data_IF_286406632667
#
_entry.id   IF_286406632667
#
_cell.length_a   1.000
_cell.length_b   1.000
_cell.length_c   1.000
_cell.angle_alpha   90.00
_cell.angle_beta   90.00
_cell.angle_gamma   90.00
#
_symmetry.space_group_name_H-M   'P 1'
#
loop_
_entity.id
_entity.type
_entity.pdbx_description
1 polymer ?
#
# COMPACT_ATOMS: atom_id res chain seq x y z
N UNK A 1 14.88 -13.18 17.34
CA UNK A 1 15.31 -11.91 18.15
C UNK A 1 14.13 -10.41 18.66
N UNK A 2 13.84 -10.17 19.66
CA UNK A 2 13.06 -9.74 20.41
C UNK A 2 13.29 -8.15 19.43
N UNK A 3 12.11 -7.38 19.69
CA UNK A 3 12.04 -6.15 19.18
C UNK A 3 12.98 -5.30 19.72
N UNK A 4 14.19 -4.43 19.77
CA UNK A 4 15.19 -4.00 20.13
C UNK A 4 14.07 -3.15 21.03
N UNK A 5 14.40 -2.83 22.53
CA UNK A 5 14.28 -1.38 23.16
C UNK A 5 13.60 -0.19 22.52
N UNK A 6 14.97 0.17 21.52
CA UNK A 6 15.31 1.70 21.13
C UNK A 6 14.17 1.35 19.97
N UNK A 7 13.79 0.65 19.64
CA UNK A 7 12.77 0.87 18.11
C UNK A 7 11.77 1.07 18.63
N UNK A 8 11.32 1.58 18.94
CA UNK A 8 9.76 2.23 19.31
C UNK A 8 9.17 3.80 18.62
N UNK A 9 8.15 3.35 17.92
CA UNK A 9 7.16 4.32 16.71
C UNK A 9 6.62 4.64 17.62
N UNK A 10 5.80 6.43 17.61
CA UNK A 10 4.65 6.81 18.01
C UNK A 10 3.35 6.58 17.29
N UNK A 11 2.36 6.38 17.72
CA UNK A 11 1.12 6.46 17.52
C UNK A 11 0.84 7.41 15.98
N UNK A 12 1.61 8.55 16.12
CA UNK A 12 1.37 9.37 14.74
C UNK A 12 2.16 8.53 13.63
N UNK A 13 3.50 8.42 13.76
CA UNK A 13 4.41 7.80 12.99
C UNK A 13 4.04 6.55 12.58
N UNK A 14 3.18 5.56 13.26
CA UNK A 14 2.49 4.03 12.51
C UNK A 14 1.43 4.93 12.05
N UNK A 15 0.60 5.54 12.34
CA UNK A 15 -0.54 6.28 11.60
C UNK A 15 -0.17 6.68 10.09
N UNK A 16 1.19 7.23 9.96
CA UNK A 16 1.79 7.30 8.85
C UNK A 16 2.49 6.70 8.37
N UNK A 17 2.67 5.77 8.70
CA UNK A 17 3.43 4.72 7.78
C UNK A 17 2.11 4.32 7.14
N UNK A 18 1.02 3.55 7.83
CA UNK A 18 -0.04 2.96 7.48
C UNK A 18 -0.51 3.87 5.73
N UNK A 19 -0.63 5.38 6.30
CA UNK A 19 -0.90 5.56 4.75
C UNK A 19 -0.12 5.86 4.06
N UNK A 20 1.42 6.30 4.16
CA UNK A 20 2.24 6.35 3.11
C UNK A 20 2.00 4.32 2.18
N UNK A 21 2.33 3.66 2.95
CA UNK A 21 2.09 2.15 2.39
C UNK A 21 0.46 2.13 1.91
N UNK A 22 -0.50 2.83 2.08
CA UNK A 22 -1.79 2.67 1.31
C UNK A 22 -1.46 3.28 0.01
N UNK A 23 -0.99 4.78 0.22
CA UNK A 23 -0.89 5.37 -0.83
C UNK A 23 -0.70 5.11 -2.03
N UNK A 24 0.31 3.85 -2.14
CA UNK A 24 1.10 3.57 -3.31
C UNK A 24 0.86 3.63 -4.88
N UNK A 25 0.33 2.47 -5.42
CA UNK A 25 -0.18 2.92 -7.07
C UNK A 25 -1.18 3.13 -7.18
N UNK A 26 -2.11 3.24 -5.99
CA UNK A 26 -3.38 3.10 -6.28
C UNK A 26 -3.94 4.53 -7.01
N UNK A 27 -3.09 5.36 -6.33
CA UNK A 27 -3.53 7.09 -7.09
C UNK A 27 -3.95 7.23 -8.66
N UNK A 28 -3.16 6.25 -9.35
CA UNK A 28 -2.92 6.17 -10.67
C UNK A 28 -3.49 5.32 -10.99
N UNK A 29 -3.65 4.16 -10.45
CA UNK A 29 -4.98 3.16 -11.67
C UNK A 29 -5.89 3.17 -10.71
N UNK A 30 -6.19 2.99 -9.99
CA UNK A 30 -8.10 3.47 -9.12
C UNK A 30 -8.89 3.97 -10.07
N UNK A 31 -8.74 5.19 -10.72
CA UNK A 31 -9.66 5.54 -11.76
C UNK A 31 -10.34 4.81 -12.38
N UNK A 32 -8.82 3.96 -13.33
CA UNK A 32 -8.92 3.24 -14.21
C UNK A 32 -9.89 1.64 -13.81
N UNK A 33 -8.83 1.64 -12.90
CA UNK A 33 -9.51 -0.24 -12.84
C UNK A 33 -10.57 -0.18 -11.92
N UNK A 34 -11.21 0.79 -11.23
CA UNK A 34 -12.95 0.73 -10.26
C UNK A 34 -13.78 1.24 -11.41
N UNK A 35 -13.11 2.08 -12.38
CA UNK A 35 -14.60 2.46 -13.15
C UNK A 35 -15.08 1.43 -14.34
N UNK A 36 -13.87 0.70 -14.92
CA UNK A 36 -13.83 -0.49 -15.74
C UNK A 36 -14.55 -1.36 -15.35
N UNK A 37 -14.53 -1.58 -13.53
CA UNK A 37 -15.21 -2.66 -12.76
C UNK A 37 -16.78 -2.15 -12.61
N UNK A 38 -17.04 -0.87 -12.44
CA UNK A 38 -18.52 0.09 -11.79
C UNK A 38 -18.98 0.23 -13.37
N UNK A 39 -18.67 0.74 -14.02
CA UNK A 39 -19.41 1.32 -15.36
C UNK A 39 -20.07 2.41 -15.01
N UNK A 40 -20.60 3.32 -13.83
CA UNK A 40 -21.08 4.10 -13.42
C UNK A 40 -19.95 5.29 -13.06
N UNK A 41 -21.06 6.26 -12.75
CA UNK A 41 -19.92 7.57 -12.38
C UNK A 41 -20.10 7.25 -10.42
N UNK A 42 -20.43 6.48 -10.13
CA UNK A 42 -20.98 6.09 -8.44
C UNK A 42 -19.93 5.00 -8.08
N UNK A 43 -18.40 5.38 -8.81
CA UNK A 43 -17.54 4.55 -8.32
C UNK A 43 -16.67 4.99 -6.88
N UNK A 44 -17.21 6.75 -6.80
CA UNK A 44 -16.58 7.42 -5.62
C UNK A 44 -17.26 6.20 -3.99
N UNK A 45 -18.29 6.21 -4.05
CA UNK A 45 -19.13 5.24 -3.04
C UNK A 45 -18.29 4.07 -3.39
N UNK A 46 -18.10 3.15 -4.04
CA UNK A 46 -17.08 1.67 -3.91
C UNK A 46 -16.12 1.88 -3.62
N UNK A 47 -14.91 3.30 -3.80
CA UNK A 47 -13.78 3.37 -2.64
C UNK A 47 -14.15 3.41 -1.23
N UNK A 48 -15.29 4.10 -1.26
CA UNK A 48 -15.60 4.39 0.29
C UNK A 48 -15.92 2.91 1.04
N UNK A 49 -16.59 2.65 0.46
CA UNK A 49 -17.04 0.49 0.85
C UNK A 49 -16.00 -0.33 1.02
N UNK A 50 -14.79 0.28 0.06
CA UNK A 50 -13.72 -0.39 0.09
C UNK A 50 -12.49 0.46 1.65
N UNK A 51 -12.72 1.28 1.73
CA UNK A 51 -12.51 1.52 2.69
C UNK A 51 -12.62 0.89 3.80
N UNK A 52 -13.76 1.31 4.14
CA UNK A 52 -14.53 0.55 5.16
C UNK A 52 -14.33 -0.56 5.32
N UNK A 53 -14.31 -1.56 4.70
CA UNK A 53 -14.12 -2.81 4.33
C UNK A 53 -12.23 -2.93 5.20
N UNK A 54 -11.50 -2.01 4.44
CA UNK A 54 -9.89 -1.86 4.98
C UNK A 54 -10.17 -2.20 6.21
N UNK A 55 -10.63 -0.60 6.64
CA UNK A 55 -10.82 -1.06 7.93
C UNK A 55 -11.25 -1.74 9.09
N UNK A 56 -12.39 -2.84 8.87
CA UNK A 56 -12.79 -3.75 9.36
C UNK A 56 -11.39 -5.40 9.02
N UNK A 57 -10.98 -5.26 8.34
CA UNK A 57 -9.94 -5.96 8.30
C UNK A 57 -8.65 -5.79 9.48
N UNK A 58 -8.44 -4.23 9.15
CA UNK A 58 -7.26 -3.61 10.15
C UNK A 58 -7.47 -4.55 11.49
N UNK A 59 -9.17 -4.23 11.89
CA UNK A 59 -9.35 -4.26 13.37
C UNK A 59 -9.21 -5.81 13.64
N UNK A 60 -9.76 -6.60 12.67
CA UNK A 60 -9.14 -7.91 12.96
C UNK A 60 -7.67 -8.35 13.18
N UNK A 61 -6.83 -7.37 12.63
CA UNK A 61 -5.38 -7.61 12.38
C UNK A 61 -4.59 -6.87 14.10
N UNK A 62 -5.39 -5.54 14.16
CA UNK A 62 -4.69 -5.29 15.43
C UNK A 62 -5.22 -5.89 17.06
N UNK A 63 -6.36 -6.88 16.48
CA UNK A 63 -6.94 -7.21 17.97
C UNK A 63 -6.18 -8.49 18.46
N UNK A 64 -6.07 -9.05 17.12
CA UNK A 64 -4.98 -10.47 16.92
C UNK A 64 -4.03 -9.81 17.33
N UNK A 65 -2.83 -9.14 17.08
CA UNK A 65 -1.45 -8.51 17.25
C UNK A 65 -1.51 -8.05 18.42
N UNK A 66 -2.65 -7.50 18.97
CA UNK A 66 -2.70 -7.19 20.52
C UNK A 66 -2.84 -8.25 21.52
N UNK A 67 -3.37 -9.17 20.71
CA UNK A 67 -3.27 -10.57 21.73
C UNK A 67 -1.96 -11.04 22.20
N UNK A 68 -1.18 -10.74 21.64
CA UNK A 68 0.50 -10.86 21.64
C UNK A 68 1.02 -9.80 22.08
N UNK A 69 1.49 -9.55 22.89
CA UNK A 69 2.21 -8.55 23.22
C UNK A 69 4.01 -8.40 22.90
N UNK A 70 4.85 -7.76 22.77
CA UNK A 70 6.26 -7.77 22.37
C UNK A 70 6.38 -9.06 21.14
N UNK A 71 5.74 -9.74 20.30
CA UNK A 71 6.01 -10.43 19.60
C UNK A 71 5.19 -10.09 17.81
N UNK A 72 6.03 -10.47 17.11
CA UNK A 72 5.98 -10.16 16.00
C UNK A 72 4.95 -11.23 15.27
N UNK A 73 4.06 -11.22 14.27
CA UNK A 73 3.41 -11.95 13.43
C UNK A 73 4.24 -13.33 13.01
N UNK A 74 5.44 -12.77 12.99
CA UNK A 74 6.41 -14.22 12.65
C UNK A 74 6.71 -15.10 13.51
N UNK A 75 6.63 -14.58 14.62
CA UNK A 75 6.51 -15.36 16.25
C UNK A 75 5.26 -16.09 16.66
N UNK A 76 4.64 -15.04 17.05
CA UNK A 76 3.37 -15.33 17.51
C UNK A 76 2.02 -16.40 16.41
N UNK A 77 2.32 -16.42 15.36
CA UNK A 77 1.60 -17.68 14.18
C UNK A 77 2.00 -18.70 14.79
N UNK A 78 3.15 -18.80 14.88
CA UNK A 78 3.72 -20.11 15.42
C UNK A 78 3.23 -20.88 16.82
N UNK A 79 3.37 -19.84 17.71
CA UNK A 79 2.77 -19.93 18.92
C UNK A 79 0.96 -20.46 18.75
N UNK A 80 0.52 -20.25 17.90
CA UNK A 80 -1.34 -20.24 17.23
C UNK A 80 -1.14 -21.76 16.48
N UNK A 81 -0.48 -21.69 15.55
CA UNK A 81 -0.78 -22.86 14.81
C UNK A 81 0.48 -23.94 14.91
N UNK A 82 1.33 -23.78 15.55
CA UNK A 82 2.37 -24.69 15.67
C UNK A 82 4.12 -24.14 14.91
N UNK A 83 4.98 -24.63 14.86
CA UNK A 83 5.92 -24.22 13.99
C UNK A 83 6.33 -24.68 12.74
N UNK A 84 5.39 -25.96 12.14
CA UNK A 84 5.45 -26.17 10.92
C UNK A 84 4.32 -25.25 10.27
N UNK A 85 2.63 -25.26 10.32
CA UNK A 85 2.08 -24.62 9.79
C UNK A 85 2.37 -23.01 9.77
N UNK A 86 2.98 -22.32 11.09
CA UNK A 86 3.21 -21.04 11.08
C UNK A 86 4.49 -20.56 10.54
N UNK A 87 5.31 -21.66 10.25
CA UNK A 87 6.53 -21.33 9.53
C UNK A 87 6.57 -21.03 7.80
N UNK A 88 5.06 -22.04 7.75
CA UNK A 88 4.63 -21.94 6.40
C UNK A 88 4.03 -20.80 6.21
N UNK A 89 2.80 -19.90 6.62
CA UNK A 89 2.34 -18.68 6.54
C UNK A 89 3.06 -17.84 6.69
N UNK A 90 4.38 -17.71 7.74
CA UNK A 90 5.14 -16.91 7.55
C UNK A 90 6.12 -16.86 6.57
N UNK A 91 6.56 -17.63 6.19
CA UNK A 91 7.26 -17.75 4.37
C UNK A 91 6.14 -17.23 3.27
N UNK A 92 5.22 -17.60 3.46
CA UNK A 92 4.13 -17.07 2.47
C UNK A 92 4.18 -15.52 2.49
N UNK A 93 4.08 -14.76 3.84
CA UNK A 93 3.85 -13.90 3.79
C UNK A 93 5.38 -13.02 3.70
N UNK A 94 6.10 -13.41 3.55
CA UNK A 94 7.77 -12.76 3.28
C UNK A 94 8.08 -12.59 1.67
N UNK A 95 7.06 -13.99 1.04
CA UNK A 95 7.22 -13.90 -0.41
C UNK A 95 6.26 -12.90 -0.72
N UNK A 96 5.33 -12.99 -0.14
CA UNK A 96 4.00 -11.62 -0.76
C UNK A 96 4.90 -9.95 -0.55
N UNK A 97 6.06 -10.11 0.99
CA UNK A 97 6.34 -8.33 1.12
C UNK A 97 7.31 -8.07 -0.18
N UNK A 98 8.25 -9.42 -0.52
CA UNK A 98 9.51 -9.60 -1.37
C UNK A 98 8.62 -9.30 -2.83
N UNK A 99 7.74 -9.63 -3.29
CA UNK A 99 6.96 -9.21 -4.32
C UNK A 99 6.25 -8.31 -4.28
N UNK A 100 5.75 -7.54 -3.33
CA UNK A 100 5.53 -5.85 -2.71
C UNK A 100 6.58 -5.11 -3.73
N UNK A 101 7.90 -5.09 -2.58
CA UNK A 101 9.56 -4.82 -3.22
C UNK A 101 9.81 -4.91 -4.59
N UNK A 102 9.65 -5.89 -5.24
CA UNK A 102 10.01 -5.96 -6.35
C UNK A 102 9.12 -5.50 -7.45
N UNK A 103 7.85 -5.40 -7.33
CA UNK A 103 6.90 -4.51 -8.08
C UNK A 103 6.80 -2.99 -7.91
N UNK A 104 7.27 -2.67 -7.03
CA UNK A 104 7.48 -1.45 -6.68
C UNK A 104 8.82 -0.58 -7.67
N UNK A 105 9.50 -1.49 -7.55
CA UNK A 105 11.17 -1.36 -8.27
C UNK A 105 10.58 -0.93 -9.46
N UNK A 106 9.80 -2.41 -10.08
CA UNK A 106 9.24 -2.37 -11.87
C UNK A 106 8.53 -1.32 -11.98
N UNK A 107 7.55 -0.89 -11.42
CA UNK A 107 6.50 0.34 -11.36
C UNK A 107 7.56 1.46 -11.54
N UNK A 108 8.40 1.97 -10.55
CA UNK A 108 9.17 3.22 -10.87
C UNK A 108 9.95 3.18 -11.83
N UNK A 109 10.62 2.10 -12.50
CA UNK A 109 11.18 2.02 -13.75
C UNK A 109 10.33 2.05 -15.09
N UNK A 110 9.39 1.74 -15.01
CA UNK A 110 8.24 2.15 -16.21
C UNK A 110 7.41 3.36 -16.43
N UNK A 111 7.27 3.74 -15.19
CA UNK A 111 6.95 5.33 -14.91
C UNK A 111 8.28 6.31 -15.39
N UNK A 112 9.59 6.00 -15.07
CA UNK A 112 11.05 6.75 -15.21
C UNK A 112 11.43 6.54 -16.51
N UNK A 113 11.49 5.47 -17.17
CA UNK A 113 11.15 5.30 -19.02
C UNK A 113 10.25 6.21 -19.56
N UNK A 114 8.94 6.13 -19.11
CA UNK A 114 7.79 6.83 -19.61
C UNK A 114 7.94 8.25 -19.90
N UNK A 115 8.14 8.70 -19.11
CA UNK A 115 7.45 10.00 -18.26
C UNK A 115 8.66 11.13 -17.94
N UNK A 116 10.09 10.43 -17.55
CA UNK A 116 11.18 11.24 -17.45
C UNK A 116 12.32 10.97 -17.47
N UNK A 117 12.74 9.70 -18.42
CA UNK A 117 14.17 9.61 -19.18
C UNK A 117 13.97 8.61 -19.54
N UNK A 118 13.67 9.19 -20.96
CA UNK A 118 13.62 8.20 -21.76
C UNK A 118 15.22 7.56 -22.45
N UNK A 119 14.76 6.09 -23.05
CA UNK A 119 16.04 5.35 -23.49
C UNK A 119 17.04 5.18 -22.13
N UNK A 120 16.74 5.41 -20.96
CA UNK A 120 17.42 5.09 -19.94
C UNK A 120 17.30 3.55 -19.70
N UNK A 121 18.45 2.37 -19.60
CA UNK A 121 18.01 1.32 -19.53
C UNK A 121 17.54 0.87 -18.34
N UNK A 122 16.38 -0.14 -17.98
CA UNK A 122 15.80 -0.33 -16.85
C UNK A 122 16.37 -0.64 -15.68
N UNK A 123 17.95 -1.54 -15.75
CA UNK A 123 19.10 -1.97 -14.64
C UNK A 123 19.30 -1.07 -14.02
N UNK A 124 19.40 0.16 -14.83
CA UNK A 124 19.98 1.40 -14.08
C UNK A 124 19.21 2.15 -13.20
N UNK A 125 18.21 2.50 -13.62
CA UNK A 125 17.06 3.08 -12.46
C UNK A 125 16.56 1.76 -11.23
N UNK A 126 16.70 1.05 -12.27
CA UNK A 126 16.21 -0.28 -10.57
C UNK A 126 17.30 -0.49 -10.32
N UNK A 127 18.10 -0.24 -9.87
CA UNK A 127 19.65 -0.36 -9.44
C UNK A 127 19.32 0.39 -8.42
N UNK A 128 19.71 2.07 -9.25
CA UNK A 128 19.65 3.32 -8.15
C UNK A 128 18.92 3.46 -6.52
N UNK A 129 17.67 2.91 -7.43
CA UNK A 129 16.21 2.96 -6.60
C UNK A 129 16.40 1.83 -5.74
N UNK A 130 16.76 1.08 -5.76
CA UNK A 130 17.04 -0.14 -4.64
C UNK A 130 17.88 -0.03 -3.81
N UNK A 131 18.99 0.55 -4.36
CA UNK A 131 20.16 1.08 -3.41
C UNK A 131 19.77 2.37 -2.55
N UNK A 132 19.06 3.08 -2.66
CA UNK A 132 18.41 4.33 -2.04
C UNK A 132 17.89 4.23 -0.94
N UNK A 133 16.74 2.56 -1.63
CA UNK A 133 15.96 2.11 -0.43
C UNK A 133 16.85 1.37 0.41
N UNK A 134 17.37 0.55 0.13
CA UNK A 134 17.99 -0.19 1.08
C UNK A 134 19.51 0.85 1.82
N UNK A 135 19.58 2.00 1.28
CA UNK A 135 20.69 2.62 2.70
C UNK A 135 19.38 3.35 3.88
N UNK A 136 18.28 3.23 3.42
CA UNK A 136 17.19 3.99 4.38
C UNK A 136 17.11 2.57 5.74
N UNK A 137 16.70 1.34 4.51
CA UNK A 137 16.51 -0.17 5.34
C UNK A 137 17.45 -0.08 6.74
N UNK A 138 18.84 0.13 6.24
CA UNK A 138 19.70 -0.15 7.54
C UNK A 138 20.12 0.91 8.80
N UNK A 139 18.91 1.66 8.62
CA UNK A 139 18.47 2.38 9.97
C UNK A 139 17.44 1.93 10.66
N UNK A 140 16.74 1.02 10.15
CA UNK A 140 15.50 0.32 10.69
C UNK A 140 14.17 1.07 10.77
N UNK A 141 13.61 0.65 11.46
CA UNK A 141 12.04 1.18 11.70
C UNK A 141 11.86 2.42 12.06
N UNK A 142 12.45 3.10 13.20
CA UNK A 142 12.35 4.63 13.08
C UNK A 142 13.26 5.81 12.03
N UNK A 143 14.17 5.51 11.57
CA UNK A 143 14.51 6.47 10.43
C UNK A 143 13.26 6.22 9.38
N UNK A 144 12.72 4.85 8.96
CA UNK A 144 12.41 5.02 8.15
C UNK A 144 10.59 5.67 8.71
N UNK A 145 10.25 5.67 9.90
CA UNK A 145 9.32 6.39 10.49
C UNK A 145 9.22 7.70 10.57
N UNK A 146 10.48 8.14 10.17
CA UNK A 146 10.88 9.69 10.11
C UNK A 146 10.77 10.21 9.21
N UNK A 147 11.02 9.51 7.71
CA UNK A 147 11.37 9.78 7.18
C UNK A 147 9.59 9.92 6.04
N UNK A 148 9.09 9.08 6.60
CA UNK A 148 7.73 9.00 6.17
C UNK A 148 6.92 9.88 6.90
N UNK A 149 7.27 10.53 7.86
CA UNK A 149 7.00 11.71 8.41
C UNK A 149 6.70 12.72 7.85
N UNK A 150 8.32 13.20 7.25
CA UNK A 150 8.94 13.94 6.25
C UNK A 150 7.99 13.74 4.95
N UNK A 151 7.75 12.84 4.23
CA UNK A 151 7.11 12.86 2.57
C UNK A 151 5.60 12.56 3.05
N UNK A 152 4.79 12.60 4.00
CA UNK A 152 2.89 12.80 4.15
C UNK A 152 3.16 14.36 3.84
N UNK A 153 3.45 15.11 4.44
CA UNK A 153 2.76 16.47 4.39
C UNK A 153 3.28 16.83 2.82
N UNK A 154 4.53 16.82 2.22
CA UNK A 154 4.65 16.92 1.05
C UNK A 154 3.86 16.58 0.23
N UNK A 155 3.30 15.14 0.23
CA UNK A 155 2.39 14.13 -0.48
C UNK A 155 0.97 15.40 -0.29
N UNK A 156 0.42 15.12 0.83
CA UNK A 156 -0.80 16.38 0.85
C UNK A 156 -0.93 17.81 0.52
N UNK A 157 0.24 18.28 0.47
CA UNK A 157 0.27 19.64 -0.24
C UNK A 157 0.69 19.84 -1.63
N UNK A 158 1.30 18.66 -1.86
CA UNK A 158 1.54 18.75 -3.98
C UNK A 158 0.06 18.19 -4.23
N UNK A 159 -0.45 16.99 -3.42
CA UNK A 159 -2.24 16.90 -4.07
C UNK A 159 -3.11 17.70 -3.80
N UNK A 160 -3.29 18.36 -2.74
CA UNK A 160 -4.34 19.76 -2.89
C UNK A 160 -3.76 20.78 -3.93
N UNK A 161 -2.67 20.78 -4.46
CA UNK A 161 -2.11 21.45 -5.21
C UNK A 161 -2.61 21.11 -6.52
N UNK A 162 -2.59 19.85 -7.02
CA UNK A 162 -2.88 19.04 -7.99
C UNK A 162 -4.36 19.05 -8.05
N UNK A 163 -5.23 18.40 -7.08
CA UNK A 163 -6.67 18.73 -7.30
C UNK A 163 -7.37 20.01 -7.30
N UNK A 164 -6.89 20.95 -6.71
CA UNK A 164 -7.26 22.42 -6.66
C UNK A 164 -7.01 22.59 -8.15
N UNK A 165 -6.00 22.71 -8.91
CA UNK A 165 -5.97 22.81 -10.74
C UNK A 165 -6.78 22.28 -10.98
N UNK A 166 -6.91 20.82 -10.78
CA UNK A 166 -7.89 19.96 -11.75
C UNK A 166 -9.69 20.77 -11.30
N UNK A 167 -9.66 21.24 -11.13
CA UNK A 167 -11.42 21.86 -10.63
C UNK A 167 -12.11 22.75 -12.08
N UNK A 168 -10.64 23.36 -12.82
CA UNK A 168 -10.84 24.34 -13.93
C UNK A 168 -11.40 23.43 -15.20
N UNK A 169 -11.57 22.17 -15.49
CA UNK A 169 -12.07 20.82 -15.70
C UNK A 169 -12.98 20.38 -15.68
N UNK A 170 -13.30 20.36 -14.39
CA UNK A 170 -14.40 19.46 -13.37
C UNK A 170 -15.66 19.97 -14.32
N UNK A 171 -16.57 18.70 -14.71
CA UNK A 171 -17.75 19.11 -15.02
C UNK A 171 -18.61 18.01 -14.33
N UNK A 172 -19.41 18.55 -13.03
CA UNK A 172 -20.66 18.09 -12.69
C UNK A 172 -21.44 16.98 -12.96
N UNK A 173 -21.61 17.28 -14.59
CA UNK A 173 -22.99 16.52 -15.01
C UNK A 173 -22.23 14.75 -15.30
N UNK A 174 -20.67 15.21 -15.33
CA UNK A 174 -20.39 13.63 -15.63
C UNK A 174 -19.95 12.79 -14.56
N UNK A 175 -20.74 13.53 -13.23
CA UNK A 175 -21.02 12.37 -11.84
C UNK A 175 -22.38 12.26 -11.84
N UNK A 176 -23.38 13.05 -12.54
CA UNK A 176 -24.86 12.46 -12.42
C UNK A 176 -25.20 11.47 -13.44
N UNK A 177 -26.28 10.73 -13.81
CA UNK A 177 -27.02 10.57 -12.34
C UNK A 177 -26.67 10.08 -11.34
N UNK A 178 -26.53 10.66 -9.70
CA UNK A 178 -26.01 9.66 -8.98
C UNK A 178 -27.31 8.52 -8.54
N UNK A 179 -26.21 7.53 -8.58
CA UNK A 179 -27.11 5.63 -8.33
C UNK A 179 -28.13 5.59 -9.61
N UNK A 180 -27.83 6.30 -10.58
CA UNK A 180 -29.04 6.05 -12.11
C UNK A 180 -28.70 4.89 -12.14
N UNK A 181 -28.19 3.64 -12.08
CA UNK A 181 -28.13 2.34 -12.20
C UNK A 181 -28.67 1.26 -10.80
N UNK A 182 -28.63 2.42 -9.78
CA UNK A 182 -28.74 1.74 -9.10
C UNK A 182 -27.39 1.13 -8.01
N UNK A 183 -27.65 0.53 -6.60
CA UNK A 183 -26.52 0.11 -5.92
C UNK A 183 -25.68 -1.35 -6.59
N UNK A 184 -26.22 -1.70 -7.33
CA UNK A 184 -25.90 -2.93 -7.41
C UNK A 184 -24.40 -2.84 -8.36
N UNK A 185 -24.42 -2.04 -9.39
CA UNK A 185 -22.85 -1.79 -10.07
C UNK A 185 -21.86 -0.89 -8.76
N UNK A 186 -22.03 -0.44 -7.47
CA UNK A 186 -21.67 -0.16 -6.37
C UNK A 186 -21.00 -1.21 -5.60
N UNK A 187 -21.83 -2.09 -5.58
CA UNK A 187 -21.33 -3.44 -4.76
C UNK A 187 -20.54 -4.40 -5.32
N UNK A 188 -20.73 -4.67 -6.48
CA UNK A 188 -19.45 -5.18 -7.93
C UNK A 188 -18.06 -4.23 -7.58
N UNK A 189 -18.01 -3.19 -7.74
CA UNK A 189 -17.12 -2.88 -7.79
C UNK A 189 -15.70 -2.53 -5.89
N UNK A 190 -16.93 -3.17 -5.22
CA UNK A 190 -16.39 -3.19 -3.40
C UNK A 190 -14.85 -4.27 -3.78
N UNK A 191 -14.69 -5.59 -4.12
CA UNK A 191 -13.71 -6.35 -4.29
C UNK A 191 -12.45 -5.73 -4.84
N UNK A 192 -12.68 -4.86 -6.06
CA UNK A 192 -11.49 -3.72 -6.49
C UNK A 192 -10.93 -2.97 -6.28
N UNK A 193 -11.84 -2.24 -5.41
CA UNK A 193 -11.37 -1.00 -4.47
C UNK A 193 -10.39 -1.55 -3.11
N UNK A 194 -11.23 -2.12 -2.62
CA UNK A 194 -10.77 -2.73 -1.69
C UNK A 194 -8.63 -2.95 -1.82
N UNK A 195 -8.92 -3.70 -2.81
CA UNK A 195 -7.25 -4.06 -3.41
C UNK A 195 -6.35 -2.68 -3.39
N UNK A 196 -6.82 -1.38 -3.53
CA UNK A 196 -6.39 -0.13 -3.16
C UNK A 196 -6.25 0.10 -1.90
N UNK A 197 -6.41 -0.36 -0.67
CA UNK A 197 -6.21 -0.50 -0.14
C UNK A 197 -5.15 -1.74 0.89
N UNK A 198 -4.52 -2.42 -0.24
CA UNK A 198 -3.31 -3.02 0.37
C UNK A 198 -2.41 -2.27 0.87
N UNK A 199 -1.64 -2.56 1.85
CA UNK A 199 -0.71 -2.02 2.65
C UNK A 199 -1.39 -2.04 4.08
N UNK A 200 -2.84 -2.03 4.15
CA UNK A 200 -2.82 -2.32 5.62
C UNK A 200 -2.62 -3.35 6.29
N UNK A 201 -2.02 -4.47 6.23
CA UNK A 201 -1.32 -5.52 6.25
C UNK A 201 0.12 -5.42 6.99
N UNK A 202 0.80 -4.45 7.15
CA UNK A 202 1.95 -3.63 7.51
C UNK A 202 1.45 -3.86 9.44
N UNK A 203 0.11 -3.56 9.86
CA UNK A 203 0.12 -3.63 11.36
C UNK A 203 0.12 -4.88 11.93
N UNK A 204 -0.04 -6.36 10.99
CA UNK A 204 0.43 -7.58 11.48
C UNK A 204 2.16 -7.61 11.76
N UNK A 205 3.03 -6.29 11.50
CA UNK A 205 4.30 -6.22 11.38
C UNK A 205 4.41 -5.12 12.99
N UNK A 206 3.91 -3.93 12.77
CA UNK A 206 4.54 -2.53 13.14
C UNK A 206 4.04 -2.60 15.00
N UNK A 207 2.67 -3.51 14.99
CA UNK A 207 2.01 -3.20 16.39
C UNK A 207 3.26 -3.55 17.72
N UNK A 208 4.08 -4.59 17.65
CA UNK A 208 4.98 -4.72 18.79
C UNK A 208 6.10 -3.50 18.82
N UNK A 209 5.90 -3.10 17.73
CA UNK A 209 7.39 -1.57 17.51
C UNK A 209 6.52 -0.22 18.24
N UNK A 210 5.56 -0.32 18.32
CA UNK A 210 4.89 0.49 18.83
C UNK A 210 5.27 1.37 20.55
N UNK A 211 5.10 2.64 20.91
CA UNK A 211 5.39 2.77 22.17
C UNK A 211 3.86 2.69 22.70
N UNK A 212 2.93 2.72 22.09
CA UNK A 212 1.42 2.42 22.79
C UNK A 212 0.39 1.52 22.25
N UNK A 213 0.34 0.13 21.64
CA UNK A 213 0.45 -0.81 21.15
C UNK A 213 -1.44 -0.64 21.57
N UNK A 214 -1.61 -0.09 22.72
CA UNK A 214 -3.03 -0.21 22.87
C UNK A 214 -3.91 0.22 22.17
N UNK A 215 -2.86 1.56 21.39
CA UNK A 215 -3.80 2.61 20.21
C UNK A 215 -3.35 2.00 18.98
N UNK A 216 -3.08 1.03 18.87
CA UNK A 216 -3.06 0.91 17.25
C UNK A 216 -4.41 0.83 16.26
N UNK A 217 -5.13 0.81 17.00
CA UNK A 217 -6.23 0.97 16.08
C UNK A 217 -6.47 2.27 15.70
N UNK A 218 -6.52 3.39 16.77
CA UNK A 218 -6.30 4.40 16.74
C UNK A 218 -5.42 4.83 15.18
N UNK A 219 -4.05 4.22 15.12
CA UNK A 219 -3.44 4.88 14.64
C UNK A 219 -3.47 3.99 13.00
N UNK A 220 -4.06 2.69 12.78
CA UNK A 220 -4.72 2.65 11.48
C UNK A 220 -5.50 3.07 10.93
N UNK A 221 -7.05 3.40 11.99
CA UNK A 221 -7.81 4.54 11.49
C UNK A 221 -7.95 5.53 11.16
N UNK A 222 -6.49 6.06 11.75
CA UNK A 222 -6.34 7.41 11.25
C UNK A 222 -5.05 6.82 9.55
N UNK A 223 -4.58 6.60 10.25
CA UNK A 223 -3.45 6.23 8.62
C UNK A 223 -4.55 5.73 7.35
N UNK A 224 -5.92 5.15 7.48
CA UNK A 224 -6.72 4.55 6.65
C UNK A 224 -7.35 5.94 5.93
N UNK A 225 -7.85 6.65 6.92
CA UNK A 225 -9.04 7.75 6.33
C UNK A 225 -8.09 8.77 5.37
N UNK A 226 -6.88 8.73 5.73
CA UNK A 226 -5.99 9.89 4.29
C UNK A 226 -5.95 9.30 3.15
N UNK A 227 -5.83 7.95 2.73
CA UNK A 227 -5.77 7.18 1.55
C UNK A 227 -7.28 7.43 1.10
N UNK A 228 -8.38 6.87 1.66
CA UNK A 228 -9.77 7.43 1.52
C UNK A 228 -10.17 8.29 0.76
N UNK A 229 -9.60 9.46 1.65
CA UNK A 229 -9.89 10.57 1.20
C UNK A 229 -9.09 11.10 -0.27
N UNK A 230 -8.11 11.01 -0.40
CA UNK A 230 -7.16 10.73 -1.47
C UNK A 230 -7.73 10.48 -2.63
N UNK A 231 -8.06 8.77 -2.42
CA UNK A 231 -8.62 8.09 -3.36
C UNK A 231 -10.19 8.77 -4.27
N UNK A 232 -10.70 9.21 -3.07
CA UNK A 232 -12.27 9.42 -3.71
C UNK A 232 -12.58 11.07 -4.05
N UNK A 233 -11.23 11.71 -3.78
CA UNK A 233 -11.25 13.27 -4.51
C UNK A 233 -10.48 12.63 -5.45
N UNK A 234 -9.45 12.26 -5.66
CA UNK A 234 -8.72 11.55 -7.12
C UNK A 234 -10.05 11.04 -8.14
N UNK A 235 -11.24 9.72 -8.00
CA UNK A 235 -11.72 9.27 -8.62
C UNK A 235 -13.06 10.45 -8.70
N UNK A 236 -13.14 11.11 -8.18
CA UNK A 236 -14.00 12.44 -8.26
C UNK A 236 -13.62 12.96 -9.14
N UNK A 237 -12.50 13.73 -9.38
CA UNK A 237 -11.46 14.57 -9.64
C UNK A 237 -11.38 14.62 -11.32
N UNK A 238 -11.59 13.27 -11.56
CA UNK A 238 -10.86 12.16 -12.92
C UNK A 238 -12.33 12.14 -13.31
N UNK A 239 -13.08 11.17 -12.96
CA UNK A 239 -14.18 11.23 -13.75
C UNK A 239 -15.08 12.50 -13.96
N UNK A 240 -14.84 13.38 -13.47
CA UNK A 240 -15.89 14.59 -13.50
C UNK A 240 -14.99 15.86 -14.71
N UNK A 241 -13.81 15.17 -14.86
CA UNK A 241 -13.34 16.22 -15.99
C UNK A 241 -13.24 15.38 -17.08
N UNK A 242 -12.75 13.96 -17.06
CA UNK A 242 -12.80 12.86 -18.55
C UNK A 242 -14.25 11.70 -18.52
N UNK A 243 -15.38 12.13 -17.94
CA UNK A 243 -16.03 11.11 -17.84
C UNK A 243 -15.61 9.42 -17.62
N UNK A 244 -16.71 8.54 -17.86
CA UNK A 244 -16.61 7.16 -17.49
C UNK A 244 -16.60 6.92 -18.47
N UNK A 245 -15.85 7.02 -19.78
CA UNK A 245 -16.29 6.80 -21.49
C UNK A 245 -14.68 7.09 -21.31
N UNK A 246 -14.00 8.33 -21.06
CA UNK A 246 -12.66 8.61 -20.86
C UNK A 246 -11.78 8.31 -19.82
N UNK A 247 -12.39 7.99 -18.45
CA UNK A 247 -11.70 7.03 -17.79
C UNK A 247 -10.59 5.85 -18.08
N UNK A 248 -11.95 4.86 -18.82
CA UNK A 248 -11.53 3.36 -19.22
C UNK A 248 -10.57 3.53 -20.24
N UNK A 249 -10.40 4.26 -21.53
CA UNK A 249 -9.69 4.33 -22.49
C UNK A 249 -8.00 5.03 -21.88
N UNK A 250 -8.01 5.39 -20.94
CA UNK A 250 -6.72 5.80 -20.80
C UNK A 250 -6.08 4.78 -19.58
N UNK A 251 -4.53 4.93 -19.96
CA UNK A 251 -3.65 4.01 -19.16
C UNK A 251 -3.75 4.38 -17.56
N UNK A 252 -3.27 5.55 -17.61
CA UNK A 252 -3.20 6.83 -16.70
C UNK A 252 -3.84 7.61 -16.59
N UNK A 253 -5.27 7.64 -16.04
CA UNK A 253 -6.26 8.83 -16.13
C UNK A 253 -5.99 9.66 -15.28
N UNK A 254 -5.51 9.88 -13.83
CA UNK A 254 -4.96 10.56 -13.41
C UNK A 254 -3.59 11.58 -13.71
N UNK A 255 -2.70 10.97 -14.59
CA UNK A 255 -1.65 11.70 -15.01
C UNK A 255 -2.06 12.81 -16.41
N UNK A 256 -2.91 11.87 -17.18
CA UNK A 256 -3.62 12.36 -18.16
C UNK A 256 -3.76 13.50 -18.61
N UNK A 257 -4.86 13.29 -17.10
CA UNK A 257 -5.72 14.67 -16.30
C UNK A 257 -4.71 16.34 -16.36
N UNK A 258 -3.43 15.91 -15.46
CA UNK A 258 -2.79 16.79 -15.34
C UNK A 258 -2.25 17.12 -16.38
N UNK A 259 -1.96 16.57 -17.52
CA UNK A 259 -1.12 17.15 -18.83
C UNK A 259 -2.45 17.96 -19.38
N UNK A 260 -3.51 18.01 -19.23
CA UNK A 260 -4.46 18.81 -19.73
C UNK A 260 -4.62 19.98 -19.42
N UNK A 261 -3.54 20.37 -17.97
CA UNK A 261 -3.23 21.68 -17.56
C UNK A 261 -2.53 22.62 -17.86
N UNK A 262 -1.47 21.88 -19.44
CA UNK A 262 -0.43 23.12 -19.57
C UNK A 262 -0.75 23.99 -20.04
N UNK A 263 -0.42 25.37 -19.23
CA UNK A 263 -0.51 26.58 -19.49
C UNK A 263 1.37 27.37 -20.06
N UNK A 264 1.43 27.09 -21.13
CA UNK A 264 2.55 27.67 -21.44
C UNK A 264 2.91 29.23 -21.11
N UNK A 265 4.20 29.38 -19.92
CA UNK A 265 4.74 30.50 -19.73
C UNK A 265 4.65 30.72 -18.26
N UNK A 266 4.03 29.77 -17.63
CA UNK A 266 4.09 29.56 -16.27
C UNK A 266 5.51 29.09 -15.83
N UNK A 267 6.00 29.21 -14.52
CA UNK A 267 7.03 28.57 -14.06
C UNK A 267 7.19 27.26 -14.30
N UNK A 268 5.99 26.63 -13.46
CA UNK A 268 5.73 25.18 -13.80
C UNK A 268 4.69 25.01 -14.90
N UNK A 269 5.14 24.59 -16.27
CA UNK A 269 4.73 24.33 -17.67
C UNK A 269 4.42 22.78 -17.89
N UNK A 270 5.01 21.81 -16.68
CA UNK A 270 4.57 20.57 -16.46
C UNK A 270 4.04 20.24 -15.04
N UNK A 271 2.38 20.31 -15.35
CA UNK A 271 2.28 20.37 -13.61
C UNK A 271 2.11 18.89 -13.12
N UNK A 272 1.71 17.36 -14.31
CA UNK A 272 1.86 15.89 -14.13
C UNK A 272 3.35 15.68 -13.51
N UNK A 273 4.78 16.64 -13.87
CA UNK A 273 5.85 16.12 -12.54
C UNK A 273 5.83 16.52 -11.40
N UNK A 274 4.77 16.95 -11.00
CA UNK A 274 4.30 17.36 -9.79
C UNK A 274 3.76 15.64 -8.63
N UNK A 275 2.52 15.58 -9.82
CA UNK A 275 2.04 14.36 -9.62
C UNK A 275 3.34 13.13 -9.25
N UNK A 276 3.95 12.98 -10.11
CA UNK A 276 5.15 12.23 -10.85
C UNK A 276 6.08 12.27 -9.56
N UNK A 277 6.50 13.26 -8.57
CA UNK A 277 7.21 13.37 -7.39
C UNK A 277 6.63 12.59 -6.43
N UNK A 278 5.63 13.13 -6.11
CA UNK A 278 4.42 12.64 -5.02
C UNK A 278 4.64 10.88 -5.27
N UNK A 279 4.48 10.25 -6.59
CA UNK A 279 4.12 8.79 -6.97
C UNK A 279 5.32 8.15 -6.55
N UNK A 280 6.77 8.93 -6.90
CA UNK A 280 7.98 8.12 -6.70
C UNK A 280 8.28 8.10 -5.51
N UNK A 281 8.05 9.31 -4.25
CA UNK A 281 8.11 8.94 -2.95
C UNK A 281 7.12 8.05 -2.62
N UNK A 282 5.79 7.69 -3.11
CA UNK A 282 5.24 6.58 -2.41
C UNK A 282 5.47 5.26 -2.68
N UNK A 283 6.10 4.94 -4.00
CA UNK A 283 6.61 3.43 -4.58
C UNK A 283 8.07 3.77 -3.33
N UNK A 284 8.79 4.92 -3.13
CA UNK A 284 9.44 4.26 -2.51
C UNK A 284 9.51 4.01 -0.99
N UNK A 285 8.36 4.83 -0.46
CA UNK A 285 8.25 4.34 0.79
C UNK A 285 7.54 2.85 1.19
N UNK A 286 7.14 2.36 -0.15
CA UNK A 286 6.03 0.92 -0.50
C UNK A 286 7.21 0.04 -0.30
N UNK A 287 8.33 -0.15 -1.12
CA UNK A 287 9.66 -0.65 -1.30
C UNK A 287 10.40 -1.07 0.04
N UNK A 288 10.57 0.42 0.74
CA UNK A 288 11.42 -0.15 2.06
C UNK A 288 10.51 -0.34 2.98
N UNK A 289 9.55 -0.05 3.16
CA UNK A 289 8.59 -0.73 4.37
C UNK A 289 8.52 -2.08 3.99
N UNK A 290 7.82 -2.84 2.81
CA UNK A 290 7.70 -4.01 2.17
C UNK A 290 8.53 -5.06 2.48
N UNK A 291 10.02 -4.54 1.81
CA UNK A 291 11.00 -4.58 2.12
C UNK A 291 11.84 -5.29 3.70
N UNK A 292 11.60 -4.17 4.46
CA UNK A 292 11.69 -4.30 6.06
C UNK A 292 10.93 -5.60 6.62
N UNK A 293 9.59 -5.53 6.68
CA UNK A 293 8.65 -6.46 6.54
C UNK A 293 9.22 -7.95 6.31
N UNK A 294 9.45 -8.61 5.18
CA UNK A 294 10.07 -9.56 4.31
C UNK A 294 11.83 -9.58 5.27
N UNK A 295 12.53 -9.30 4.96
CA UNK A 295 13.90 -9.10 6.09
C UNK A 295 13.41 -9.72 7.43
N UNK A 296 12.78 -8.54 8.04
CA UNK A 296 12.47 -8.96 9.53
C UNK A 296 12.00 -10.53 9.68
N UNK A 297 11.03 -10.32 8.66
CA UNK A 297 10.59 -12.24 8.96
C UNK A 297 11.85 -13.58 8.33
N UNK A 298 12.19 -13.53 7.46
CA UNK A 298 13.50 -14.36 7.23
C UNK A 298 14.30 -14.23 8.53
N UNK A 299 14.44 -13.06 9.16
CA UNK A 299 15.43 -12.74 10.76
C UNK A 299 15.17 -13.43 11.19
N UNK A 300 13.94 -13.27 11.85
CA UNK A 300 13.32 -14.27 12.65
C UNK A 300 13.05 -15.76 12.57
N UNK A 301 12.88 -15.98 11.11
CA UNK A 301 12.16 -17.33 10.88
C UNK A 301 13.18 -18.74 11.00
N UNK A 302 14.95 -17.44 10.56
CA UNK A 302 15.98 -18.38 11.04
C UNK A 302 16.78 -18.20 11.82
N UNK A 303 16.41 -17.13 12.77
CA UNK A 303 16.96 -16.38 14.00
C UNK A 303 18.28 -16.22 13.75
N UNK A 304 18.67 -15.31 12.65
CA UNK A 304 19.56 -14.65 12.41
C UNK A 304 19.66 -13.15 12.50
N UNK A 305 20.94 -12.10 11.95
CA UNK A 305 20.72 -10.57 12.29
C UNK A 305 19.82 -10.27 11.20
N UNK A 306 19.30 -8.74 11.32
CA UNK A 306 18.23 -8.70 10.10
C UNK A 306 19.27 -7.84 8.82
N UNK A 307 20.35 -7.69 9.40
CA UNK A 307 21.21 -6.61 8.55
C UNK A 307 21.79 -7.56 7.26
N UNK A 308 22.75 -8.86 8.03
CA UNK A 308 23.15 -9.29 6.70
C UNK A 308 22.04 -10.32 5.69
N UNK A 309 20.77 -10.22 6.48
CA UNK A 309 19.25 -10.85 5.51
C UNK A 309 19.50 -9.34 4.54
N UNK A 310 18.60 -8.50 5.23
CA UNK A 310 19.17 -7.36 3.91
C UNK A 310 19.71 -7.51 3.37
N UNK A 311 21.01 -7.49 3.44
CA UNK A 311 22.07 -7.12 2.23
C UNK A 311 21.48 -8.79 1.29
N UNK A 312 21.48 -9.78 1.67
CA UNK A 312 21.12 -10.96 0.98
C UNK A 312 19.80 -10.88 0.16
N UNK A 313 18.91 -10.30 0.37
CA UNK A 313 17.63 -10.03 -0.05
C UNK A 313 18.20 -9.11 -1.13
N UNK A 314 18.99 -8.03 -1.31
CA UNK A 314 19.33 -7.43 -2.99
C UNK A 314 19.14 -7.82 -3.85
N UNK A 315 19.59 -9.17 -4.27
CA UNK A 315 19.72 -9.73 -5.50
C UNK A 315 18.21 -10.33 -5.89
N UNK A 316 17.62 -11.14 -4.91
CA UNK A 316 16.36 -11.09 -4.88
C UNK A 316 15.10 -10.21 -5.46
N UNK A 317 15.40 -9.39 -4.55
CA UNK A 317 14.27 -8.35 -5.13
C UNK A 317 14.62 -7.81 -6.19
N UNK A 318 15.67 -7.49 -6.82
CA UNK A 318 16.26 -6.80 -8.11
C UNK A 318 15.84 -8.19 -8.89
N UNK A 319 16.24 -9.69 -9.33
CA UNK A 319 15.24 -10.28 -10.06
C UNK A 319 13.99 -10.33 -10.18
N UNK A 320 13.19 -10.00 -9.12
CA UNK A 320 11.90 -10.34 -8.74
C UNK A 320 11.17 -8.80 -9.64
N UNK A 321 11.67 -8.10 -9.71
CA UNK A 321 11.49 -6.35 -10.42
C UNK A 321 11.87 -6.86 -11.77
N UNK A 322 12.54 -7.87 -12.18
CA UNK A 322 13.11 -7.96 -13.61
C UNK A 322 12.20 -9.11 -14.39
N UNK A 323 11.37 -9.64 -13.27
CA UNK A 323 10.17 -11.00 -14.10
C UNK A 323 8.96 -10.17 -15.27
N UNK A 324 8.59 -9.12 -14.45
CA UNK A 324 7.88 -8.21 -15.50
C UNK A 324 8.40 -7.84 -16.69
N UNK A 325 8.08 -8.40 -18.12
CA UNK A 325 8.91 -7.39 -19.13
C UNK A 325 8.33 -6.57 -20.26
N UNK A 326 7.17 -6.00 -19.61
CA UNK A 326 5.81 -4.65 -19.90
C UNK A 326 5.02 -4.22 -18.72
N UNK A 327 4.78 -3.38 -18.96
CA UNK A 327 3.37 -2.64 -18.50
C UNK A 327 2.27 -3.37 -17.96
N UNK A 328 1.76 -4.29 -18.98
CA UNK A 328 0.87 -5.23 -19.06
C UNK A 328 0.88 -5.94 -18.14
N UNK A 329 2.29 -6.90 -17.84
CA UNK A 329 2.70 -7.86 -16.72
C UNK A 329 2.74 -7.20 -15.75
N UNK A 330 3.46 -6.38 -15.11
CA UNK A 330 3.55 -5.33 -14.23
C UNK A 330 1.81 -4.95 -13.37
N UNK A 331 0.99 -4.81 -14.40
CA UNK A 331 -0.47 -4.95 -14.17
C UNK A 331 -0.63 -6.09 -13.40
N UNK A 332 -0.49 -7.56 -13.71
CA UNK A 332 -0.91 -8.59 -13.88
C UNK A 332 -0.27 -8.91 -12.36
N UNK A 333 0.74 -8.85 -11.83
CA UNK A 333 1.60 -8.51 -11.16
C UNK A 333 1.03 -8.22 -9.48
N UNK A 334 0.65 -6.90 -10.19
CA UNK A 334 -0.15 -6.06 -9.16
C UNK A 334 -1.59 -6.30 -8.78
N UNK A 335 -2.15 -7.18 -9.44
CA UNK A 335 -3.64 -7.89 -9.62
C UNK A 335 -3.25 -8.72 -8.89
N UNK A 336 -2.04 -10.51 -8.63
CA UNK A 336 -1.92 -11.11 -8.35
C UNK A 336 -1.65 -10.83 -6.73
N UNK A 337 -0.82 -9.70 -6.48
CA UNK A 337 -0.57 -9.60 -4.77
C UNK A 337 -1.76 -8.94 -4.48
N UNK A 338 -3.00 -8.06 -5.01
CA UNK A 338 -3.77 -7.47 -4.19
C UNK A 338 -4.65 -8.82 -4.21
N UNK A 339 -4.90 -9.81 -5.04
CA UNK A 339 -5.76 -10.87 -4.18
C UNK A 339 -5.11 -11.73 -3.90
N UNK A 340 -4.05 -11.82 -3.08
CA UNK A 340 -2.97 -12.70 -2.58
C UNK A 340 -3.08 -12.34 -1.22
N UNK A 341 -3.38 -10.60 -1.11
CA UNK A 341 -3.40 -10.01 0.49
C UNK A 341 -5.38 -10.70 0.63
N UNK A 342 -5.84 -11.17 0.31
CA UNK A 342 -7.06 -11.17 0.79
C UNK A 342 -7.21 -12.30 1.48
N UNK A 343 -6.57 -13.04 0.88
CA UNK A 343 -6.33 -14.76 1.29
C UNK A 343 -5.32 -14.42 2.33
N UNK A 344 -3.97 -13.73 2.17
CA UNK A 344 -2.76 -13.81 3.31
C UNK A 344 -3.19 -12.88 4.54
N UNK A 345 -3.66 -11.74 4.10
CA UNK A 345 -3.83 -10.97 4.98
C UNK A 345 -5.46 -10.19 5.49
N UNK A 346 -5.93 -10.88 5.21
CA UNK A 346 -8.20 -11.10 5.47
C UNK A 346 -8.01 -12.16 5.80
N UNK A 347 -7.94 -13.73 5.32
CA UNK A 347 -8.16 -14.57 5.71
C UNK A 347 -7.64 -15.42 7.02
N UNK A 348 -6.22 -15.35 6.84
CA UNK A 348 -5.37 -15.90 7.60
C UNK A 348 -5.77 -15.26 9.42
N UNK A 349 -5.12 -13.70 9.12
CA UNK A 349 -5.42 -12.95 10.70
C UNK A 349 -6.63 -13.39 11.01
N UNK A 350 -7.96 -13.28 10.71
CA UNK A 350 -9.24 -13.93 11.21
C UNK A 350 -9.54 -15.36 11.62
N UNK A 351 -9.17 -16.57 10.84
CA UNK A 351 -8.83 -17.16 11.37
C UNK A 351 -7.85 -17.94 12.31
N UNK A 352 -6.62 -17.30 12.50
CA UNK A 352 -5.63 -17.18 13.93
C UNK A 352 -6.23 -17.05 14.68
N UNK A 353 -7.24 -15.27 14.70
CA UNK A 353 -7.73 -14.68 15.72
C UNK A 353 -9.33 -15.86 16.29
N UNK A 354 -9.42 -16.80 15.58
CA UNK A 354 -10.58 -17.65 15.53
C UNK A 354 -10.21 -18.79 16.58
N UNK A 355 -8.74 -19.32 15.73
CA UNK A 355 -7.68 -20.39 16.97
C UNK A 355 -7.13 -20.13 18.11
N UNK A 356 -6.61 -18.88 18.26
CA UNK A 356 -6.26 -18.01 19.30
C UNK A 356 -7.63 -18.45 20.39
N UNK A 357 -8.75 -17.57 19.92
CA UNK A 357 -9.49 -17.73 20.89
C UNK A 357 -10.16 -18.78 21.78
N UNK A 358 -10.28 -19.66 20.92
CA UNK A 358 -10.72 -21.55 20.91
C UNK A 358 -9.95 -22.14 21.95
N UNK A 359 -8.55 -21.73 22.00
CA UNK A 359 -7.18 -22.21 22.56
C UNK A 359 -7.54 -21.53 24.41
N UNK A 360 -8.00 -20.40 23.94
CA UNK A 360 -7.78 -19.55 25.48
C UNK A 360 -8.99 -19.92 26.39
N UNK A 361 -9.98 -20.78 25.82
CA UNK A 361 -11.54 -21.48 26.27
C UNK A 361 -11.15 -22.32 26.91
N UNK A 362 -10.63 -23.06 25.95
CA UNK A 362 -9.90 -24.61 26.26
C UNK A 362 -9.28 -24.53 27.74
N UNK A 363 -8.22 -23.57 27.77
CA UNK A 363 -7.21 -23.33 29.13
C UNK A 363 -8.12 -22.87 30.48
N UNK A 364 -8.54 -22.37 30.11
CA UNK A 364 -9.49 -21.43 30.98
C UNK A 364 -10.79 -23.07 31.90
N UNK A 365 -11.01 -23.58 30.95
CA UNK A 365 -12.44 -24.85 31.13
C UNK A 365 -11.60 -26.32 31.68
N UNK A 366 -9.99 -25.84 31.66
CA UNK A 366 -9.48 -26.92 32.08
C UNK A 366 -8.64 -26.87 33.76
N UNK A 367 -8.92 -25.58 33.86
CA UNK A 367 -8.27 -24.57 35.33
C UNK A 367 -9.29 -24.11 36.09
#
# INVERSE_FOLDING_TARGET
MKVDAKDRITVAQTAVIVTNFLLGTGILTLPRTSVEKVKTPDVWLTVLLGGLVAIIVSYIMVKLSRGYPDKTFYEYNREIVGKWAGGLISLLLICYFLAISGFQIRSVTEVIQFFLLEGTPIWASATVFLWCGFYLLLGGINPIARLFELIFPITVIIFLLVAFMSIGLFDIDNLRPVLGKGIIPVMQGIKTTTFAYTGIEIMLIIVPFMKQPEKAFKAVLIGTVFPIMFYMITVIMVIGALSVDGVVTRTWPTIDLMRSFEIPGLIFERFESLLLVIWIMQIYTNLVISYYAAALGLSQLFKKDIKPIMFGLLPVVYLIAMIPKNVNQVFQVGDLIGNSAIYLCGTVPLLLLLISKARRKKDEANH
#
